data_IF_306576334833
#
_entry.id   IF_306576334833
#
_cell.length_a   1.000
_cell.length_b   1.000
_cell.length_c   1.000
_cell.angle_alpha   90.00
_cell.angle_beta   90.00
_cell.angle_gamma   90.00
#
_symmetry.space_group_name_H-M   'P 1'
#
loop_
_entity.id
_entity.type
_entity.pdbx_description
1 polymer ?
#
# COMPACT_ATOMS: atom_id res chain seq x y z
N UNK A 1 17.31 -4.76 5.59
CA UNK A 1 16.06 -3.37 6.43
C UNK A 1 15.59 -3.44 5.24
N UNK A 2 14.17 -4.08 4.57
CA UNK A 2 13.68 -3.77 3.63
C UNK A 2 12.36 -4.57 4.13
N UNK A 3 11.95 -4.23 5.58
CA UNK A 3 10.28 -4.61 5.67
C UNK A 3 8.80 -3.64 5.67
N UNK A 4 8.65 -2.53 4.43
CA UNK A 4 8.15 -1.57 4.51
C UNK A 4 6.87 -2.05 3.08
N UNK A 5 6.28 -3.76 3.71
CA UNK A 5 5.35 -3.81 2.79
C UNK A 5 3.99 -3.08 2.82
N UNK A 6 3.85 -3.32 1.82
CA UNK A 6 1.96 -2.61 2.19
C UNK A 6 0.90 -3.47 1.21
N UNK A 7 -0.05 -3.43 1.48
CA UNK A 7 -1.57 -4.12 0.92
C UNK A 7 -1.80 -2.66 -0.74
N UNK A 8 -1.49 -3.53 -1.51
CA UNK A 8 -1.85 -3.23 -2.55
C UNK A 8 -3.98 -2.85 -2.61
N UNK A 9 -4.71 -1.88 -2.49
CA UNK A 9 -5.81 -1.95 -2.10
C UNK A 9 -6.47 -2.49 -3.73
N UNK A 10 -6.56 -2.09 -4.49
CA UNK A 10 -6.64 -2.43 -5.85
C UNK A 10 -7.07 -3.95 -5.86
N UNK A 11 -6.12 -4.61 -5.91
CA UNK A 11 -5.77 -6.12 -5.86
C UNK A 11 -5.58 -6.79 -4.89
N UNK A 12 -5.13 -6.56 -3.71
CA UNK A 12 -5.30 -7.34 -2.36
C UNK A 12 -3.73 -7.88 -2.09
N UNK A 13 -2.78 -7.43 -3.05
CA UNK A 13 -1.26 -7.84 -3.46
C UNK A 13 -0.53 -7.24 -2.40
N UNK A 14 0.41 -8.15 -1.70
CA UNK A 14 1.22 -7.29 -0.76
C UNK A 14 2.76 -7.22 -1.40
N UNK A 15 2.86 -5.82 -1.61
CA UNK A 15 4.05 -5.04 -2.02
C UNK A 15 5.26 -4.39 -1.80
N UNK A 16 6.34 -4.38 -1.76
CA UNK A 16 7.28 -3.69 -0.82
C UNK A 16 7.21 -2.13 -1.46
N UNK A 17 7.01 -1.20 -0.54
CA UNK A 17 6.86 0.07 -0.75
C UNK A 17 8.19 0.53 -1.38
N UNK A 18 8.90 0.50 -1.14
CA UNK A 18 10.60 0.93 -1.36
C UNK A 18 10.84 0.50 -2.53
N UNK A 19 10.57 -0.80 -3.12
CA UNK A 19 10.55 -1.16 -4.25
C UNK A 19 9.71 -0.45 -5.52
N UNK A 20 8.32 0.16 -5.13
CA UNK A 20 7.63 0.26 -5.71
C UNK A 20 7.98 1.81 -5.67
N UNK A 21 8.27 2.45 -5.21
CA UNK A 21 8.88 3.94 -4.65
C UNK A 21 9.81 4.37 -5.90
N UNK A 22 11.16 2.90 -5.59
CA UNK A 22 11.98 2.90 -7.08
C UNK A 22 11.15 2.96 -8.33
N UNK A 23 9.96 2.73 -8.34
CA UNK A 23 9.48 2.25 -9.64
C UNK A 23 8.85 3.02 -10.26
N UNK A 24 8.60 4.32 -9.26
CA UNK A 24 7.42 5.39 -9.44
C UNK A 24 6.28 5.00 -9.46
N UNK A 25 5.43 3.61 -8.55
CA UNK A 25 4.42 2.82 -8.45
C UNK A 25 3.79 3.23 -7.14
N UNK A 26 3.79 4.57 -6.45
CA UNK A 26 3.89 5.52 -5.49
C UNK A 26 2.78 6.21 -5.39
N UNK A 27 1.67 6.53 -4.52
CA UNK A 27 1.02 7.52 -4.44
C UNK A 27 1.28 8.22 -3.14
N UNK A 28 1.60 9.39 -2.75
CA UNK A 28 1.44 10.01 -1.24
C UNK A 28 0.41 10.80 -1.31
N UNK A 29 -0.16 10.34 -0.38
CA UNK A 29 -1.50 11.50 -0.15
C UNK A 29 -1.24 11.52 1.43
N UNK A 30 -2.08 12.48 1.84
CA UNK A 30 -2.00 13.22 3.39
C UNK A 30 -2.19 12.40 3.95
N UNK A 31 -3.06 11.44 3.36
CA UNK A 31 -2.47 10.09 5.54
C UNK A 31 -1.63 9.62 5.12
N UNK A 32 -0.64 9.08 4.26
CA UNK A 32 0.32 7.95 3.52
C UNK A 32 1.05 7.98 2.60
N UNK A 33 1.78 7.65 1.93
CA UNK A 33 2.07 6.82 0.92
C UNK A 33 1.82 5.46 0.43
N UNK A 34 0.80 5.16 -0.72
CA UNK A 34 0.21 3.57 -0.96
C UNK A 34 1.36 3.33 -2.51
N UNK A 35 1.62 2.06 -2.29
CA UNK A 35 2.06 1.29 -2.98
C UNK A 35 1.00 0.46 -3.97
N UNK A 36 1.51 0.35 -5.15
CA UNK A 36 0.87 -0.82 -6.13
C UNK A 36 1.67 -1.70 -6.86
N UNK A 37 1.08 -2.98 -7.26
CA UNK A 37 2.15 -3.56 -8.21
C UNK A 37 2.00 -4.04 -9.44
N UNK A 38 1.16 -2.69 -9.64
CA UNK A 38 2.04 -1.69 -10.96
C UNK A 38 0.81 -0.60 -11.65
N UNK A 39 1.33 0.22 -13.05
CA UNK A 39 0.46 1.14 -12.92
C UNK A 39 -1.26 0.71 -13.49
N UNK A 40 -1.72 0.01 -13.80
CA UNK A 40 -2.97 0.18 -13.96
C UNK A 40 -3.82 -0.11 -12.31
N UNK A 41 -3.24 -0.48 -11.48
CA UNK A 41 -3.63 -0.71 -9.99
C UNK A 41 -3.71 0.93 -9.39
N UNK A 42 -2.41 1.64 -9.86
CA UNK A 42 -2.03 2.59 -9.49
C UNK A 42 -3.35 4.01 -9.92
N UNK A 43 -3.95 3.93 -11.23
CA UNK A 43 -4.52 4.49 -12.61
C UNK A 43 -6.01 4.55 -11.52
N UNK A 44 -6.14 2.83 -11.61
CA UNK A 44 -7.37 2.78 -10.67
C UNK A 44 -7.60 3.13 -9.83
N UNK A 45 -6.50 2.96 -8.78
CA UNK A 45 -6.63 3.74 -7.07
C UNK A 45 -6.77 5.21 -7.72
N UNK A 46 -6.30 6.15 -8.32
CA UNK A 46 -6.41 7.32 -8.76
C UNK A 46 -7.40 8.00 -9.21
N UNK A 47 -7.92 7.22 -9.97
CA UNK A 47 -10.09 7.08 -10.23
C UNK A 47 -10.73 7.46 -8.80
N UNK A 48 -10.76 6.64 -8.12
CA UNK A 48 -11.74 5.99 -7.04
C UNK A 48 -10.42 6.10 -5.43
N UNK A 49 -10.09 6.78 -4.81
CA UNK A 49 -9.19 6.17 -3.93
C UNK A 49 -9.61 6.19 -2.62
N UNK A 50 -10.66 6.93 -2.24
CA UNK A 50 -11.85 6.57 -1.30
C UNK A 50 -12.55 5.57 -1.00
N UNK A 51 -12.75 4.59 -2.32
CA UNK A 51 -13.20 3.25 -1.67
C UNK A 51 -12.04 2.39 -1.62
N UNK A 52 -10.49 2.86 -1.84
CA UNK A 52 -9.56 1.67 -1.69
C UNK A 52 -8.85 1.90 -0.07
N UNK A 53 -9.04 3.49 0.27
CA UNK A 53 -8.43 3.68 1.79
C UNK A 53 -8.78 2.76 2.48
N UNK A 54 -10.08 2.73 2.76
CA UNK A 54 -10.36 1.75 4.24
C UNK A 54 -9.65 0.19 4.07
N UNK A 55 -9.40 -0.10 2.92
CA UNK A 55 -8.57 -1.53 2.71
C UNK A 55 -7.31 -1.68 2.83
N UNK A 56 -6.61 -0.41 2.56
CA UNK A 56 -5.31 -0.71 3.19
C UNK A 56 -5.15 -0.15 4.77
N UNK A 57 -6.16 0.70 5.21
CA UNK A 57 -6.06 1.18 6.22
C UNK A 57 -7.02 -0.06 7.75
N UNK A 58 -7.66 -0.78 6.79
CA UNK A 58 -8.20 -2.15 7.75
C UNK A 58 -6.87 -3.23 7.66
N UNK A 59 -5.82 -3.40 6.90
CA UNK A 59 -4.77 -4.21 6.54
C UNK A 59 -3.63 -3.74 7.88
N UNK A 60 -2.92 -2.39 7.93
CA UNK A 60 -2.85 -1.87 8.60
C UNK A 60 -3.58 -1.73 10.16
N UNK A 61 -4.43 -1.66 10.32
CA UNK A 61 -4.63 -1.87 11.65
C UNK A 61 -4.46 -3.58 12.51
N UNK A 62 -4.63 -4.35 11.16
CA UNK A 62 -4.55 -5.75 11.70
C UNK A 62 -3.21 -5.84 11.48
N UNK A 63 -2.00 -5.61 11.99
CA UNK A 63 -0.75 -5.40 12.64
C UNK A 63 0.47 -6.09 11.20
N UNK A 64 0.20 -5.15 10.02
CA UNK A 64 1.55 -5.40 9.56
C UNK A 64 2.45 -3.93 10.06
N UNK A 65 3.60 -4.18 11.32
CA UNK A 65 4.61 -5.40 10.98
C UNK A 65 4.75 -5.02 12.59
N UNK A 66 3.92 -6.04 13.82
CA UNK A 66 5.18 -6.60 15.18
C UNK A 66 4.59 -8.00 15.30
N UNK A 67 5.01 -8.54 14.91
CA UNK A 67 4.87 -10.47 15.71
C UNK A 67 5.16 -9.73 17.08
N UNK A 68 4.38 -10.27 18.44
CA UNK A 68 4.60 -9.65 19.78
C UNK A 68 5.95 -9.99 20.06
N UNK A 69 6.71 -9.05 20.49
CA UNK A 69 8.24 -9.35 20.99
C UNK A 69 7.94 -10.45 21.99
N UNK A 70 7.57 -11.54 22.25
CA UNK A 70 7.88 -12.44 23.42
C UNK A 70 9.06 -12.82 23.76
#
# INVERSE_FOLDING_TARGET
MRDGKMLDPVCGMIVDVAEQRERGLTIERSDREYAFCGGGCLETFAKDPKRYIPAVERWLATGASDPPRM
#
